data_IF_122680304546
#
_entry.id   IF_122680304546
#
_cell.length_a   1.000
_cell.length_b   1.000
_cell.length_c   1.000
_cell.angle_alpha   90.00
_cell.angle_beta   90.00
_cell.angle_gamma   90.00
#
_symmetry.space_group_name_H-M   'P 1'
#
loop_
_entity.id
_entity.type
_entity.pdbx_description
1 polymer ?
#
# COMPACT_ATOMS: atom_id res chain seq x y z
N UNK A 1 -14.00 2.44 -12.73
CA UNK A 1 -12.26 2.47 -12.25
C UNK A 1 -11.97 0.98 -12.23
N UNK A 2 -11.03 0.53 -12.42
CA UNK A 2 -9.99 -0.90 -12.59
C UNK A 2 -9.34 -0.29 -11.22
N UNK A 3 -9.79 -1.08 -10.18
CA UNK A 3 -9.55 -0.98 -8.79
C UNK A 3 -7.92 -1.34 -8.82
N UNK A 4 -7.32 -1.97 -9.88
CA UNK A 4 -5.70 -2.41 -10.33
C UNK A 4 -5.53 -0.86 -10.37
N UNK A 5 -5.94 -0.18 -11.25
CA UNK A 5 -5.16 0.92 -11.82
C UNK A 5 -5.50 1.92 -10.99
N UNK A 6 -6.83 1.86 -9.71
CA UNK A 6 -6.92 2.72 -8.72
C UNK A 6 -5.36 2.49 -7.57
N UNK A 7 -4.96 0.96 -7.21
CA UNK A 7 -4.35 1.27 -6.51
C UNK A 7 -2.81 1.29 -7.21
N UNK A 8 -2.43 0.75 -8.48
CA UNK A 8 -1.07 1.65 -8.78
C UNK A 8 -1.34 2.80 -8.89
N UNK A 9 -2.05 3.67 -9.11
CA UNK A 9 -2.10 4.99 -9.09
C UNK A 9 -1.92 5.43 -7.68
N UNK A 10 -2.54 4.88 -6.62
CA UNK A 10 -1.81 5.25 -5.25
C UNK A 10 -0.57 5.13 -4.59
N UNK A 11 0.10 4.14 -5.09
CA UNK A 11 1.21 3.86 -5.14
C UNK A 11 2.36 4.71 -5.58
N UNK A 12 2.28 4.79 -6.74
CA UNK A 12 2.60 5.88 -7.55
C UNK A 12 3.06 7.53 -7.08
N UNK A 13 1.97 7.86 -6.22
CA UNK A 13 1.76 8.78 -5.87
C UNK A 13 1.89 8.83 -4.28
N UNK A 14 2.35 8.43 -3.69
CA UNK A 14 3.02 8.01 -2.54
C UNK A 14 4.06 9.24 -2.09
N UNK A 15 3.73 10.38 -1.34
CA UNK A 15 4.83 11.19 -0.82
C UNK A 15 5.86 10.79 -0.77
N UNK A 16 6.88 11.55 -0.94
CA UNK A 16 8.28 11.51 -0.58
C UNK A 16 8.46 11.43 0.68
N UNK A 17 8.01 12.33 1.48
CA UNK A 17 7.39 12.74 2.49
C UNK A 17 7.14 11.63 3.84
N UNK A 18 6.58 10.61 3.07
CA UNK A 18 5.40 9.83 4.16
C UNK A 18 6.44 8.73 4.20
N UNK A 19 6.97 7.93 5.39
CA UNK A 19 7.41 5.84 5.24
C UNK A 19 6.78 6.04 4.36
N UNK A 20 7.46 4.62 3.77
CA UNK A 20 6.80 3.77 3.14
C UNK A 20 6.15 2.63 3.87
N UNK A 21 5.99 3.00 4.83
CA UNK A 21 5.28 1.66 5.65
C UNK A 21 3.45 1.26 5.74
N UNK A 22 3.07 0.01 6.23
CA UNK A 22 1.92 0.12 6.46
C UNK A 22 1.41 -1.11 6.20
N UNK A 23 -0.09 -1.66 6.01
CA UNK A 23 -0.34 -3.18 6.31
C UNK A 23 -1.18 -3.45 4.88
N UNK A 24 -0.84 -3.84 3.68
CA UNK A 24 -1.69 -4.57 2.94
C UNK A 24 -2.63 -5.60 3.36
N UNK A 25 -3.86 -5.87 2.84
CA UNK A 25 -4.66 -6.42 2.95
C UNK A 25 -4.99 -7.46 1.78
N UNK A 26 -4.79 -8.51 1.18
CA UNK A 26 -4.87 -9.06 -0.05
C UNK A 26 -6.45 -9.37 -0.22
N UNK A 27 -6.32 -10.10 -1.20
CA UNK A 27 -8.01 -10.76 -1.56
C UNK A 27 -8.06 -12.07 -0.79
N UNK A 28 -7.07 -12.77 -0.69
CA UNK A 28 -6.68 -13.99 -0.15
C UNK A 28 -6.78 -13.56 1.89
N UNK A 29 -7.45 -12.22 2.27
CA UNK A 29 -7.32 -12.20 3.65
C UNK A 29 -5.61 -12.08 4.11
N UNK A 30 -4.62 -12.15 3.44
CA UNK A 30 -3.33 -12.41 3.85
C UNK A 30 -3.25 -10.67 4.62
N UNK A 31 -2.17 -10.79 5.57
CA UNK A 31 -2.25 -8.94 6.09
C UNK A 31 -1.07 -9.09 5.69
N UNK A 32 0.04 -8.17 5.01
CA UNK A 32 1.12 -7.95 4.84
C UNK A 32 2.09 -6.34 5.10
N UNK A 33 2.44 -6.40 6.34
CA UNK A 33 3.26 -5.47 6.59
C UNK A 33 4.43 -5.16 6.17
N UNK A 34 4.74 -3.32 5.85
CA UNK A 34 5.84 -3.44 4.58
C UNK A 34 6.58 -2.50 5.01
N UNK A 35 7.69 -2.16 4.68
CA UNK A 35 8.77 -0.81 5.34
C UNK A 35 8.92 -0.91 3.86
N UNK A 36 9.10 -1.06 2.75
CA UNK A 36 9.41 -0.44 1.73
C UNK A 36 8.76 -1.05 0.94
N UNK A 37 8.60 -0.30 -0.54
CA UNK A 37 7.84 -1.24 -1.58
C UNK A 37 8.50 -0.39 -3.31
N UNK A 38 8.33 -1.23 -3.91
CA UNK A 38 8.73 -0.92 -5.63
C UNK A 38 7.52 -1.38 -6.62
N UNK A 39 7.43 -0.42 -7.45
CA UNK A 39 5.97 -0.51 -8.22
C UNK A 39 6.79 -1.11 -9.58
N UNK A 40 5.88 -2.33 -10.11
CA UNK A 40 6.21 -2.86 -11.65
C UNK A 40 5.08 -2.50 -12.39
N UNK A 41 4.83 -3.16 -13.57
CA UNK A 41 3.46 -2.45 -14.79
C UNK A 41 2.50 -3.12 -14.11
N UNK A 42 2.37 -4.16 -13.52
CA UNK A 42 1.36 -4.84 -12.88
C UNK A 42 1.23 -5.17 -11.64
N UNK A 43 2.55 -5.37 -10.87
CA UNK A 43 2.91 -5.74 -10.07
C UNK A 43 3.61 -4.52 -8.73
N UNK A 44 3.76 -5.27 -7.32
CA UNK A 44 4.07 -4.40 -6.42
C UNK A 44 4.90 -5.31 -5.73
N UNK A 45 6.31 -5.28 -5.28
CA UNK A 45 6.96 -5.86 -4.65
C UNK A 45 7.39 -5.39 -3.37
N UNK A 46 7.02 -5.90 -2.51
CA UNK A 46 6.70 -5.29 -1.04
C UNK A 46 7.63 -5.77 -0.04
N UNK A 47 8.71 -5.03 0.71
CA UNK A 47 9.59 -5.63 1.90
C UNK A 47 9.00 -5.58 3.28
N UNK A 48 9.26 -6.37 4.27
CA UNK A 48 8.95 -6.92 5.38
C UNK A 48 9.60 -6.35 6.59
N UNK A 49 9.28 -5.81 7.54
CA UNK A 49 10.46 -5.85 7.97
C UNK A 49 10.98 -6.86 9.27
N UNK A 50 10.01 -7.57 9.65
CA UNK A 50 10.02 -9.02 10.27
C UNK A 50 9.41 -9.97 9.29
N UNK A 51 9.90 -11.59 9.19
CA UNK A 51 9.49 -12.40 7.81
C UNK A 51 8.03 -12.88 8.49
N UNK A 52 7.45 -13.29 7.39
CA UNK A 52 6.29 -14.08 7.43
C UNK A 52 6.67 -15.57 9.00
N UNK A 53 5.54 -16.26 8.79
CA UNK A 53 5.24 -17.69 9.48
C UNK A 53 6.34 -18.69 8.61
N UNK A 54 6.65 -18.81 6.74
CA UNK A 54 7.39 -19.42 6.48
C UNK A 54 9.19 -18.49 5.93
N UNK A 55 9.12 -17.63 6.96
CA UNK A 55 10.53 -16.54 6.66
C UNK A 55 10.98 -16.27 5.64
N UNK A 56 9.18 -15.56 4.86
CA UNK A 56 9.66 -14.48 3.54
C UNK A 56 9.67 -13.23 4.22
N UNK A 57 10.69 -12.62 3.75
CA UNK A 57 11.03 -11.17 3.99
C UNK A 57 10.53 -10.13 2.59
N UNK A 58 10.50 -10.59 1.53
CA UNK A 58 9.86 -10.36 0.59
C UNK A 58 8.79 -11.02 -0.47
N UNK A 59 7.45 -10.36 -1.14
CA UNK A 59 6.35 -10.87 -1.41
C UNK A 59 6.42 -9.94 -2.42
N UNK A 60 5.70 -10.88 -3.70
CA UNK A 60 5.70 -9.80 -5.16
C UNK A 60 4.00 -10.27 -4.98
N UNK A 61 3.17 -9.21 -5.38
CA UNK A 61 1.74 -9.42 -5.82
C UNK A 61 1.26 -8.65 -6.65
N UNK A 62 0.09 -9.03 -7.97
CA UNK A 62 -0.32 -8.21 -8.74
C UNK A 62 -0.90 -7.07 -7.88
N UNK A 63 -1.61 -5.63 -8.12
CA UNK A 63 -2.12 -4.85 -8.04
C UNK A 63 -4.13 -5.35 -7.82
N UNK A 64 -4.49 -6.14 -8.30
CA UNK A 64 -5.48 -6.94 -8.49
C UNK A 64 -5.77 -7.88 -7.13
N UNK A 65 -4.13 -8.02 -6.21
CA UNK A 65 -4.38 -9.17 -5.34
C UNK A 65 -4.62 -7.91 -3.90
N UNK A 66 -5.16 -6.91 -3.85
CA UNK A 66 -4.69 -5.75 -2.93
C UNK A 66 -6.43 -5.25 -2.86
N UNK A 67 -6.78 -5.93 -1.37
CA UNK A 67 -8.04 -5.41 -1.27
C UNK A 67 -8.28 -4.09 0.01
N UNK A 68 -7.02 -3.48 0.28
CA UNK A 68 -7.22 -2.81 1.11
C UNK A 68 -5.47 -2.20 1.60
N UNK A 69 -5.14 -0.91 2.02
CA UNK A 69 -4.07 -0.65 3.00
C UNK A 69 -4.38 0.03 4.13
N UNK A 70 -3.83 -0.09 4.77
CA UNK A 70 -4.10 0.70 6.30
C UNK A 70 -2.69 1.22 6.89
N UNK A 71 -2.81 2.21 6.80
CA UNK A 71 -2.09 2.99 7.49
C UNK A 71 -1.99 3.10 9.69
N UNK A 72 -1.00 2.95 9.88
CA UNK A 72 -0.43 2.45 11.57
C UNK A 72 0.30 3.85 12.21
N UNK A 73 0.07 4.92 11.44
CA UNK A 73 0.64 6.12 12.16
C UNK A 73 -0.73 6.70 12.30
N UNK A 74 -0.20 8.19 13.50
CA UNK A 74 -1.39 8.92 13.86
C UNK A 74 -1.58 9.83 13.55
N UNK A 75 -0.02 10.04 12.45
CA UNK A 75 -0.91 11.59 11.51
C UNK A 75 -2.33 11.91 11.23
N UNK A 76 -2.82 13.29 10.87
CA UNK A 76 -3.97 13.11 10.66
C UNK A 76 -4.02 13.24 9.19
N UNK A 77 -5.06 13.14 8.44
CA UNK A 77 -5.50 13.06 6.67
C UNK A 77 -4.89 14.09 5.85
N UNK A 78 -4.23 15.33 6.53
CA UNK A 78 -3.23 16.19 5.67
C UNK A 78 -2.90 15.48 4.03
N UNK A 79 -1.67 14.71 4.62
CA UNK A 79 -0.97 14.39 3.84
C UNK A 79 -1.77 13.28 2.88
N UNK A 80 -3.46 12.83 3.11
CA UNK A 80 -3.98 12.33 1.69
C UNK A 80 -4.52 12.62 1.34
N UNK A 81 -4.44 14.14 1.50
CA UNK A 81 -4.95 15.27 0.00
C UNK A 81 -3.92 15.13 -1.24
N UNK A 82 -2.28 15.33 -0.85
CA UNK A 82 -1.57 15.19 -1.64
C UNK A 82 -1.43 14.26 -1.97
N UNK A 83 -2.14 12.52 -1.81
CA UNK A 83 -2.73 11.45 -2.28
C UNK A 83 -3.40 11.90 -3.60
N UNK A 84 -4.33 12.61 -3.61
CA UNK A 84 -5.59 12.85 -4.30
C UNK A 84 -6.86 12.38 -3.98
N UNK A 85 -6.91 11.94 -2.77
CA UNK A 85 -8.18 12.38 -1.35
C UNK A 85 -8.83 14.14 -1.20
N UNK A 86 -10.19 13.85 -0.90
CA UNK A 86 -10.79 15.00 -0.85
C UNK A 86 -11.67 14.98 0.08
N UNK A 87 -11.72 16.26 0.93
CA UNK A 87 -12.62 16.36 2.19
C UNK A 87 -14.24 16.46 1.35
N UNK A 88 -15.20 15.91 2.21
CA UNK A 88 -16.26 15.90 1.51
C UNK A 88 -16.89 17.06 1.73
N UNK A 89 -17.61 17.49 0.54
CA UNK A 89 -17.82 19.42 0.09
C UNK A 89 -19.36 18.95 0.64
N UNK A 90 -19.84 19.33 1.98
CA UNK A 90 -21.18 19.21 1.89
C UNK A 90 -21.91 20.74 1.73
#
# INVERSE_FOLDING_TARGET
MDTTQAWRSFFENWPSELPQNGIIITTFQESIPFVRFLIGEGTIAIERDRPDTIGARKVIIGFNAISAVKMTDTDDFSRFLQMGFSEPGF
#
